data_IF_574792076988
#
_entry.id   IF_574792076988
#
_cell.length_a   1.000
_cell.length_b   1.000
_cell.length_c   1.000
_cell.angle_alpha   90.00
_cell.angle_beta   90.00
_cell.angle_gamma   90.00
#
_symmetry.space_group_name_H-M   'P 1'
#
loop_
_entity.id
_entity.type
_entity.pdbx_description
1 polymer ?
#
# COMPACT_ATOMS: atom_id res chain seq x y z
N UNK A 1 9.55 0.16 -1.63
CA UNK A 1 8.58 0.98 -2.55
C UNK A 1 9.16 2.55 -2.08
N UNK A 2 9.21 3.08 -0.92
CA UNK A 2 9.07 4.59 -0.55
C UNK A 2 9.89 5.04 -1.36
N UNK A 3 11.51 4.76 -1.59
CA UNK A 3 12.33 5.28 -2.93
C UNK A 3 12.23 5.99 -3.67
N UNK A 4 11.15 4.58 -3.99
CA UNK A 4 10.51 5.04 -5.93
C UNK A 4 9.12 5.74 -6.00
N UNK A 5 8.53 6.22 -4.81
CA UNK A 5 7.34 6.89 -5.03
C UNK A 5 8.19 8.31 -4.26
N UNK A 6 9.32 8.59 -3.74
CA UNK A 6 10.35 9.54 -3.65
C UNK A 6 10.47 10.25 -4.97
N UNK A 7 11.28 9.24 -5.76
CA UNK A 7 11.23 9.58 -7.45
C UNK A 7 10.44 10.26 -8.37
N UNK A 8 9.09 9.43 -7.93
CA UNK A 8 8.31 9.95 -8.82
C UNK A 8 7.97 11.19 -8.27
N UNK A 9 7.41 11.38 -7.28
CA UNK A 9 7.18 12.85 -6.75
C UNK A 9 8.05 13.78 -7.23
N UNK A 10 9.03 13.65 -7.06
CA UNK A 10 10.43 14.61 -7.54
C UNK A 10 10.58 14.81 -9.15
N UNK A 11 9.79 13.52 -9.95
CA UNK A 11 10.01 13.61 -11.36
C UNK A 11 8.65 14.66 -11.76
N UNK A 12 7.41 14.52 -10.83
CA UNK A 12 6.53 15.41 -10.58
C UNK A 12 6.70 16.61 -10.45
N UNK A 13 7.39 16.64 -9.57
CA UNK A 13 7.61 18.67 -9.52
C UNK A 13 8.30 19.05 -10.26
N UNK A 14 9.32 18.51 -10.99
CA UNK A 14 9.88 18.60 -12.02
C UNK A 14 9.50 18.80 -13.53
N UNK A 15 8.31 18.19 -13.78
CA UNK A 15 7.77 17.65 -15.10
C UNK A 15 7.72 19.32 -15.79
N UNK A 16 7.90 19.63 -16.67
CA UNK A 16 7.36 20.80 -17.90
C UNK A 16 6.11 19.88 -18.34
N UNK A 17 5.69 18.86 -18.30
CA UNK A 17 4.42 18.22 -18.85
C UNK A 17 3.04 18.49 -18.09
N UNK A 18 3.24 18.68 -16.82
CA UNK A 18 2.09 18.74 -15.98
C UNK A 18 1.62 20.41 -15.71
N UNK A 19 1.14 21.03 -15.47
CA UNK A 19 0.18 22.15 -15.07
C UNK A 19 1.05 22.26 -13.97
N UNK A 20 1.78 23.31 -13.56
CA UNK A 20 1.77 23.74 -11.52
C UNK A 20 0.74 23.44 -10.88
N UNK A 21 -0.20 24.14 -11.34
CA UNK A 21 -1.46 23.59 -10.78
C UNK A 21 -2.27 22.16 -10.35
N UNK A 22 -1.65 21.38 -11.05
CA UNK A 22 -2.07 20.02 -11.06
C UNK A 22 -1.06 19.38 -10.78
N UNK A 23 0.10 19.55 -10.24
CA UNK A 23 0.99 18.72 -9.50
C UNK A 23 0.37 18.52 -8.05
N UNK A 24 0.45 19.65 -7.11
CA UNK A 24 -0.64 19.28 -5.79
C UNK A 24 -1.29 18.07 -6.03
N UNK A 25 -2.10 18.03 -6.43
CA UNK A 25 -3.39 17.28 -6.14
C UNK A 25 -2.88 15.98 -7.04
N UNK A 26 -2.09 15.51 -7.74
CA UNK A 26 -1.64 14.72 -8.47
C UNK A 26 -0.21 13.88 -7.06
N UNK A 27 0.32 15.09 -6.50
CA UNK A 27 1.18 14.65 -5.51
C UNK A 27 0.87 13.97 -4.40
N UNK A 28 -0.34 14.75 -3.91
CA UNK A 28 -1.26 14.23 -2.89
C UNK A 28 -2.13 12.94 -2.74
N UNK A 29 -2.53 12.31 -4.16
CA UNK A 29 -3.24 11.19 -4.68
C UNK A 29 -1.88 9.89 -4.41
N UNK A 30 -0.85 10.09 -4.69
CA UNK A 30 0.15 9.54 -4.80
C UNK A 30 0.45 8.73 -3.51
N UNK A 31 0.64 10.14 -2.51
CA UNK A 31 0.99 9.57 -0.98
C UNK A 31 -0.51 8.54 -0.30
N UNK A 32 -1.80 9.28 -0.93
CA UNK A 32 -2.99 8.72 -0.49
C UNK A 32 -2.72 7.27 -0.80
N UNK A 33 -2.66 6.87 -2.22
CA UNK A 33 -2.47 5.21 -2.44
C UNK A 33 -1.42 4.85 -1.90
N UNK A 34 0.20 5.49 -1.34
CA UNK A 34 1.27 4.49 -0.56
C UNK A 34 0.05 4.05 0.77
N UNK A 35 -0.33 5.07 1.24
CA UNK A 35 -0.88 4.87 3.09
C UNK A 35 -2.03 3.77 2.50
N UNK A 36 -2.90 3.74 1.68
CA UNK A 36 -3.42 2.70 1.71
C UNK A 36 -2.88 1.21 1.18
N UNK A 37 -1.72 1.27 0.36
CA UNK A 37 -1.55 0.13 0.41
C UNK A 37 -0.83 -0.46 1.72
N UNK A 38 0.00 0.43 2.47
CA UNK A 38 0.73 -0.34 3.46
C UNK A 38 -0.47 -0.59 4.58
N UNK A 39 -1.67 0.16 4.55
CA UNK A 39 -2.54 -0.61 5.21
C UNK A 39 -3.21 -1.79 4.88
N UNK A 40 -3.40 -1.73 3.85
CA UNK A 40 -3.93 -3.04 2.85
C UNK A 40 -2.75 -4.41 3.18
N UNK A 41 -1.28 -3.88 3.56
CA UNK A 41 -0.49 -5.07 3.63
C UNK A 41 -0.43 -5.41 5.16
N UNK A 42 -0.66 -4.47 6.27
CA UNK A 42 -0.77 -4.68 7.78
C UNK A 42 -1.81 -5.32 7.95
N UNK A 43 -3.52 -5.17 7.34
CA UNK A 43 -4.39 -5.80 7.07
C UNK A 43 -4.26 -7.55 6.95
N UNK A 44 -3.21 -7.52 5.67
CA UNK A 44 -2.91 -9.23 5.31
C UNK A 44 -2.21 -9.98 6.34
N UNK A 45 -1.39 -9.05 7.05
CA UNK A 45 -0.28 -9.85 7.81
C UNK A 45 -1.34 -10.20 9.07
N UNK A 46 -1.58 -9.53 9.88
CA UNK A 46 -2.59 -10.03 10.83
C UNK A 46 -3.68 -11.21 10.52
N UNK A 47 -4.53 -10.91 9.30
CA UNK A 47 -4.99 -11.83 8.82
C UNK A 47 -4.14 -13.51 8.61
N UNK A 48 -2.91 -13.39 8.55
CA UNK A 48 -2.28 -14.25 7.93
C UNK A 48 -1.95 -15.05 9.72
N UNK A 49 -1.38 -13.64 10.76
CA UNK A 49 -1.25 -14.22 11.62
C UNK A 49 -2.60 -14.74 12.78
N UNK A 50 -3.37 -14.41 12.50
CA UNK A 50 -4.98 -15.31 12.60
C UNK A 50 -5.33 -16.38 11.73
N UNK A 51 -4.89 -16.45 10.58
CA UNK A 51 -5.13 -17.69 10.01
C UNK A 51 -4.29 -18.95 10.84
N UNK A 52 -2.90 -18.41 11.32
CA UNK A 52 -2.28 -19.71 11.74
C UNK A 52 -2.61 -19.89 13.01
N UNK A 53 -2.96 -19.24 13.73
CA UNK A 53 -3.92 -19.64 15.22
C UNK A 53 -5.07 -20.15 14.78
N UNK A 54 -5.84 -20.09 13.86
CA UNK A 54 -7.13 -21.07 13.77
C UNK A 54 -7.02 -22.41 13.13
N UNK A 55 -6.13 -22.52 12.01
CA UNK A 55 -5.97 -23.62 11.35
C UNK A 55 -5.35 -24.86 11.79
N UNK A 56 -4.74 -24.96 12.84
CA UNK A 56 -4.72 -26.44 13.53
C UNK A 56 -6.24 -26.45 14.30
N UNK A 57 -7.02 -25.97 14.45
CA UNK A 57 -8.42 -26.29 14.60
C UNK A 57 -9.24 -26.60 13.51
N UNK A 58 -8.90 -26.35 11.79
CA UNK A 58 -9.89 -26.47 11.45
C UNK A 58 -9.01 -27.84 10.97
N UNK A 59 -7.76 -28.39 11.03
CA UNK A 59 -6.77 -29.18 10.37
C UNK A 59 -7.39 -30.17 11.66
N UNK A 60 -7.50 -30.28 12.84
CA UNK A 60 -8.35 -30.85 13.54
C UNK A 60 -9.43 -31.74 13.08
N UNK A 61 -10.64 -30.91 12.78
CA UNK A 61 -11.91 -31.21 12.42
C UNK A 61 -11.82 -31.81 10.79
N UNK A 62 -10.75 -31.77 10.06
CA UNK A 62 -10.81 -32.07 8.61
C UNK A 62 -11.38 -31.13 7.36
N UNK A 63 -11.20 -29.74 7.89
CA UNK A 63 -11.43 -28.53 6.97
C UNK A 63 -10.15 -27.82 6.23
N UNK A 64 -9.25 -28.27 6.63
CA UNK A 64 -8.17 -27.94 5.71
C UNK A 64 -7.15 -28.90 6.11
#
# INVERSE_FOLDING_TARGET
>A
MEQKIKKVVDKIKKSKHIDEADKPAIIEKIEEWKKEKAAISELSGKLESWWLKVEPIFAEIGLV
#
